data_IF_407840608728
#
_entry.id   IF_407840608728
#
_cell.length_a   1.000
_cell.length_b   1.000
_cell.length_c   1.000
_cell.angle_alpha   90.00
_cell.angle_beta   90.00
_cell.angle_gamma   90.00
#
_symmetry.space_group_name_H-M   'P 1'
#
loop_
_entity.id
_entity.type
_entity.pdbx_description
1 polymer ?
#
# COMPACT_ATOMS: atom_id res chain seq x y z
N UNK A 1 -19.52 2.82 -3.45
CA UNK A 1 -18.70 2.78 -2.12
C UNK A 1 -17.93 1.57 -2.92
N UNK A 2 -16.78 1.68 -3.54
CA UNK A 2 -15.96 0.59 -4.22
C UNK A 2 -14.64 0.55 -3.09
N UNK A 3 -14.73 -0.96 -3.31
CA UNK A 3 -13.51 -1.19 -2.37
C UNK A 3 -12.50 -2.19 -3.11
N UNK A 4 -11.36 -2.32 -3.62
CA UNK A 4 -10.72 -3.29 -4.40
C UNK A 4 -9.28 -3.03 -3.96
N UNK A 5 -8.62 -4.25 -4.92
CA UNK A 5 -7.39 -4.25 -4.91
C UNK A 5 -6.37 -2.90 -5.28
N UNK A 6 -5.31 -2.81 -5.03
CA UNK A 6 -4.26 -1.74 -5.00
C UNK A 6 -3.07 -2.24 -5.34
N UNK A 7 -2.04 -2.13 -6.74
CA UNK A 7 -1.43 -2.50 -6.73
C UNK A 7 -0.25 -1.69 -6.91
N UNK A 8 0.82 -1.15 -6.34
CA UNK A 8 1.86 -0.24 -6.74
C UNK A 8 2.81 -1.13 -6.78
N UNK A 9 3.90 -0.83 -7.78
CA UNK A 9 5.30 -1.24 -7.74
C UNK A 9 6.36 -1.27 -6.93
N UNK A 10 6.87 -1.65 -6.34
CA UNK A 10 7.84 -0.74 -5.24
C UNK A 10 9.33 -1.78 -4.89
N UNK A 11 10.41 -1.08 -5.22
CA UNK A 11 11.48 -2.19 -5.44
C UNK A 11 12.06 -2.61 -3.84
N UNK A 12 11.85 -1.14 -2.80
CA UNK A 12 12.26 -1.92 -1.82
C UNK A 12 10.88 -2.03 -0.74
N UNK A 13 10.79 -1.73 0.52
CA UNK A 13 9.73 -1.67 1.09
C UNK A 13 8.70 -0.48 1.34
N UNK A 14 8.06 -0.69 1.49
CA UNK A 14 6.36 0.03 1.28
C UNK A 14 5.81 0.05 2.64
N UNK A 15 5.16 0.65 3.10
CA UNK A 15 4.68 0.87 3.77
C UNK A 15 2.76 1.25 4.03
N UNK A 16 1.97 1.16 4.28
CA UNK A 16 0.67 1.30 3.59
C UNK A 16 0.14 2.14 4.68
N UNK A 17 -0.60 3.39 5.16
CA UNK A 17 -1.50 3.51 6.11
C UNK A 17 -2.66 4.20 5.31
N UNK A 18 -3.34 4.38 6.36
CA UNK A 18 -4.94 4.44 6.12
C UNK A 18 -5.58 5.16 7.46
N UNK A 19 -5.36 6.92 7.20
CA UNK A 19 -6.02 7.68 8.20
C UNK A 19 -4.55 7.77 9.62
N UNK A 20 -3.85 7.58 9.33
CA UNK A 20 -2.78 7.31 10.14
C UNK A 20 -2.64 6.30 10.81
N UNK A 21 -3.49 4.93 10.17
CA UNK A 21 -3.22 3.60 10.70
C UNK A 21 -2.52 2.75 10.27
N UNK A 22 -2.14 1.67 10.41
CA UNK A 22 -1.16 0.77 9.50
C UNK A 22 -2.05 0.04 8.66
N UNK A 23 -2.02 -0.72 7.48
CA UNK A 23 -2.87 -1.19 6.34
C UNK A 23 -1.96 -2.56 6.30
N UNK A 24 -3.14 -3.57 5.95
CA UNK A 24 -2.06 -4.83 5.36
C UNK A 24 -1.68 -4.91 4.06
N UNK A 25 -0.79 -5.07 3.60
CA UNK A 25 -0.32 -5.10 2.35
C UNK A 25 0.62 -6.63 2.56
N UNK A 26 0.34 -7.18 0.90
CA UNK A 26 1.47 -8.21 0.63
C UNK A 26 1.63 -7.70 -0.35
N UNK A 27 3.30 -8.52 -0.45
CA UNK A 27 4.12 -8.60 -1.98
C UNK A 27 3.98 -9.72 -2.42
N UNK A 28 3.96 -9.32 -3.78
CA UNK A 28 3.74 -10.22 -4.82
C UNK A 28 4.65 -9.86 -6.30
N UNK A 29 6.03 -10.17 -6.04
CA UNK A 29 7.12 -10.05 -6.83
C UNK A 29 7.88 -8.80 -6.41
N UNK A 30 7.68 -7.71 -7.62
CA UNK A 30 7.87 -6.48 -7.98
C UNK A 30 6.72 -5.67 -7.34
N UNK A 31 5.64 -5.98 -7.12
CA UNK A 31 4.52 -4.98 -6.87
C UNK A 31 3.94 -5.50 -5.30
N UNK A 32 3.31 -4.26 -4.99
CA UNK A 32 2.82 -4.69 -3.53
C UNK A 32 1.12 -3.87 -3.63
N UNK A 33 0.19 -5.20 -2.96
CA UNK A 33 -0.77 -5.12 -3.16
C UNK A 33 -1.66 -4.95 -1.87
N UNK A 34 -2.69 -3.86 -1.94
CA UNK A 34 -3.66 -4.10 -0.79
C UNK A 34 -5.14 -3.61 -1.09
N UNK A 35 -5.74 -3.50 -0.29
CA UNK A 35 -6.97 -3.31 -0.40
C UNK A 35 -7.34 -1.93 0.04
N UNK A 36 -7.73 -1.54 -0.88
CA UNK A 36 -8.46 0.57 -0.83
C UNK A 36 -10.17 0.49 -0.91
N UNK A 37 -10.25 1.46 0.30
CA UNK A 37 -11.86 1.85 0.15
C UNK A 37 -12.06 3.01 -0.15
N UNK A 38 -12.91 3.85 -0.82
CA UNK A 38 -13.45 5.00 -1.74
C UNK A 38 -13.62 5.50 -0.37
N UNK A 39 -13.10 6.85 -0.33
CA UNK A 39 -13.63 7.53 1.20
C UNK A 39 -12.59 7.57 1.86
N UNK A 40 -11.08 6.81 2.11
CA UNK A 40 -10.34 6.98 2.75
C UNK A 40 -9.10 7.50 2.00
N UNK A 41 -8.01 8.02 2.75
CA UNK A 41 -6.72 8.98 2.11
C UNK A 41 -5.65 7.71 2.93
N UNK A 42 -4.68 7.55 1.79
CA UNK A 42 -3.88 6.61 1.95
C UNK A 42 -2.63 7.22 1.68
N UNK A 43 -1.36 7.00 2.75
CA UNK A 43 -0.58 7.26 2.66
C UNK A 43 0.58 6.12 2.19
N UNK A 44 1.60 6.26 1.71
CA UNK A 44 2.74 5.44 0.96
C UNK A 44 3.89 5.59 1.07
N UNK A 45 4.51 4.92 1.90
CA UNK A 45 5.82 5.04 2.66
C UNK A 45 7.02 4.24 2.10
N UNK A 46 7.79 4.54 1.21
CA UNK A 46 8.94 4.29 0.49
C UNK A 46 10.20 3.70 1.07
N UNK A 47 11.18 2.96 1.50
CA UNK A 47 12.17 2.89 1.74
C UNK A 47 13.15 2.06 0.79
N UNK A 48 13.88 2.45 0.28
CA UNK A 48 15.06 1.86 -0.47
C UNK A 48 16.53 1.71 0.54
N UNK A 49 17.05 0.25 0.45
CA UNK A 49 18.16 -0.29 1.03
C UNK A 49 18.98 0.00 0.09
N UNK A 50 20.34 0.72 0.97
CA UNK A 50 21.18 1.30 0.22
C UNK A 50 22.22 0.55 -0.74
#
# INVERSE_FOLDING_TARGET
NATGPVRVRADGTMRVQADGKPVRSVRRGADIEFTASAGRRYTLEFSHAP
#
